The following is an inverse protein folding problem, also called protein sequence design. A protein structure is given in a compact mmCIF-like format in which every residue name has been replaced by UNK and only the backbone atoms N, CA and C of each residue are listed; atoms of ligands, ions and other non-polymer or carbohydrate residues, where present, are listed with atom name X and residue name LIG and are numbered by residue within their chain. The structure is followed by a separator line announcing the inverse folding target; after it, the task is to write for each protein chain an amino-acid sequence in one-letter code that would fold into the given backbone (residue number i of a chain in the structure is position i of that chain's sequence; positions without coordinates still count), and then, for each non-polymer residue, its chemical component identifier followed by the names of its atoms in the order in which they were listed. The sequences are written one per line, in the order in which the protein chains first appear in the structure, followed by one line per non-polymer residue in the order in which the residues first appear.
data_IF_022961761501
#
_entry.id   IF_022961761501
#
_cell.length_a   1.000
_cell.length_b   1.000
_cell.length_c   1.000
_cell.angle_alpha   90.00
_cell.angle_beta   90.00
_cell.angle_gamma   90.00
#
_symmetry.space_group_name_H-M   'P 1'
#
loop_
_entity.id
_entity.type
_entity.pdbx_description
1 polymer ?
#
# COMPACT_ATOMS: atom_id res chain seq x y z
N UNK A 1 -25.72 0.35 12.50
CA UNK A 1 -24.85 -0.63 12.23
C UNK A 1 -23.76 -1.12 13.42
N UNK A 2 -24.09 -2.34 13.24
CA UNK A 2 -24.09 -3.01 14.73
C UNK A 2 -22.32 -3.74 14.34
N UNK A 3 -21.63 -3.63 15.44
CA UNK A 3 -20.29 -4.45 15.68
C UNK A 3 -19.86 -5.80 15.07
N UNK A 4 -20.73 -6.52 14.83
CA UNK A 4 -21.17 -8.14 14.73
C UNK A 4 -21.17 -8.43 13.04
N UNK A 5 -21.65 -6.84 12.52
CA UNK A 5 -21.94 -6.81 11.02
C UNK A 5 -20.61 -6.95 10.49
N UNK A 6 -19.36 -6.58 10.22
CA UNK A 6 -18.09 -6.16 10.14
C UNK A 6 -17.06 -7.31 9.89
N UNK A 7 -16.44 -7.80 8.89
CA UNK A 7 -15.24 -9.04 9.15
C UNK A 7 -13.94 -8.28 9.82
N UNK A 8 -13.25 -9.05 10.63
CA UNK A 8 -12.48 -8.51 11.79
C UNK A 8 -11.12 -8.18 10.42
N UNK A 9 -10.57 -7.18 10.94
CA UNK A 9 -9.32 -6.52 9.66
C UNK A 9 -8.37 -7.46 9.40
N UNK A 10 -7.79 -8.95 10.38
CA UNK A 10 -7.34 -9.94 10.28
C UNK A 10 -7.44 -10.96 8.92
N UNK A 11 -8.81 -11.08 8.83
CA UNK A 11 -9.38 -12.06 7.95
C UNK A 11 -9.55 -11.68 7.10
N UNK A 12 -9.12 -10.40 6.44
CA UNK A 12 -9.36 -9.51 5.41
C UNK A 12 -8.15 -9.17 4.25
N UNK A 13 -8.51 -9.56 2.81
CA UNK A 13 -7.44 -9.77 2.26
C UNK A 13 -6.09 -10.29 2.15
N UNK A 14 -6.18 -11.31 3.15
CA UNK A 14 -4.85 -12.05 3.52
C UNK A 14 -3.75 -12.71 1.93
N UNK A 15 -4.48 -12.48 0.79
CA UNK A 15 -4.38 -12.53 -0.07
C UNK A 15 -3.27 -12.64 -1.08
N UNK A 16 -3.35 -10.96 -0.71
CA UNK A 16 -2.77 -9.71 -0.81
C UNK A 16 -1.62 -9.40 -0.49
N UNK A 17 -0.71 -8.56 -1.39
CA UNK A 17 0.61 -8.10 -0.54
C UNK A 17 0.63 -7.14 0.67
N UNK A 18 1.11 -7.21 1.88
CA UNK A 18 0.77 -6.60 2.87
C UNK A 18 1.12 -4.80 2.41
N UNK A 19 1.00 -4.26 1.88
CA UNK A 19 1.52 -2.83 1.45
C UNK A 19 -0.03 -2.73 0.70
N UNK A 20 -0.62 -3.50 -0.17
CA UNK A 20 -1.92 -3.05 -0.63
C UNK A 20 -2.88 -3.65 0.00
N UNK A 21 -2.89 -4.56 0.74
CA UNK A 21 -4.03 -4.52 2.25
C UNK A 21 -3.41 -3.93 3.05
N UNK A 22 -2.61 -2.63 3.46
CA UNK A 22 -2.83 -1.50 4.03
C UNK A 22 -3.98 -0.23 3.13
N UNK A 23 -3.67 -0.84 2.04
CA UNK A 23 -4.91 0.91 1.07
C UNK A 23 -6.14 0.15 1.44
N UNK A 24 -6.35 -1.23 1.53
CA UNK A 24 -7.84 -1.76 1.16
C UNK A 24 -8.09 -1.33 2.86
N UNK A 25 -7.48 -1.29 3.74
CA UNK A 25 -8.08 -1.62 5.21
C UNK A 25 -8.13 -0.27 5.55
N UNK A 26 -6.91 1.06 4.76
CA UNK A 26 -7.23 2.68 4.85
C UNK A 26 -8.61 2.73 3.88
N UNK A 27 -9.03 2.57 2.98
CA UNK A 27 -10.52 2.38 2.40
C UNK A 27 -11.42 2.33 2.67
N UNK A 28 -11.23 0.79 3.35
CA UNK A 28 -12.09 0.65 4.63
C UNK A 28 -13.08 1.75 5.39
N UNK A 29 -11.94 1.57 5.95
CA UNK A 29 -12.20 2.38 7.15
C UNK A 29 -12.63 3.70 6.52
N UNK A 30 -12.22 4.58 5.53
CA UNK A 30 -12.87 5.75 4.99
C UNK A 30 -13.77 5.62 4.50
N UNK A 31 -14.60 4.74 4.14
CA UNK A 31 -15.96 4.22 3.82
C UNK A 31 -16.71 4.19 5.05
N UNK A 32 -16.41 3.61 5.71
CA UNK A 32 -16.98 3.60 7.37
C UNK A 32 -17.51 5.12 8.22
N UNK A 33 -16.20 5.44 7.90
CA UNK A 33 -15.83 7.02 8.80
C UNK A 33 -17.24 7.93 7.60
N UNK A 34 -17.19 7.99 6.52
CA UNK A 34 -18.14 8.78 5.30
C UNK A 34 -19.70 8.42 5.76
N UNK A 35 -20.02 7.28 6.55
CA UNK A 35 -21.29 6.87 6.51
C UNK A 35 -22.27 6.32 5.29
N UNK A 36 -21.00 6.60 4.11
CA UNK A 36 -21.70 5.49 3.10
C UNK A 36 -21.44 4.16 3.58
N UNK A 37 -22.25 3.82 4.06
CA UNK A 37 -23.01 2.25 4.08
C UNK A 37 -22.49 1.59 2.51
N UNK A 38 -21.50 0.99 1.67
CA UNK A 38 -21.65 0.27 0.89
C UNK A 38 -23.05 -0.72 0.97
N UNK A 39 -24.01 -0.93 1.81
CA UNK A 39 -24.94 -1.33 1.55
C UNK A 39 -26.56 -0.80 1.75
N UNK A 40 -26.91 0.52 2.38
CA UNK A 40 -28.37 1.30 2.16
C UNK A 40 -28.29 2.35 1.97
N UNK A 41 -29.52 3.11 1.58
CA UNK A 41 -30.27 4.44 1.38
C UNK A 41 -30.65 4.66 2.35
N UNK A 42 -31.11 6.54 2.44
CA UNK A 42 -31.93 7.63 3.06
C UNK A 42 -32.69 7.94 3.92
N UNK A 43 -32.01 8.96 4.34
CA UNK A 43 -32.51 9.58 5.78
C UNK A 43 -33.48 10.77 6.10
N UNK A 44 -33.73 10.82 4.67
CA UNK A 44 -34.44 12.61 4.70
C UNK A 44 -35.72 12.88 5.69
N UNK A 45 -36.43 12.11 5.77
CA UNK A 45 -37.39 12.58 6.28
C UNK A 45 -37.58 12.77 8.12
N UNK A 46 -36.62 13.19 8.87
CA UNK A 46 -36.22 13.50 10.52
C UNK A 46 -36.60 15.26 10.52
N UNK A 47 -36.70 15.71 11.44
CA UNK A 47 -36.28 16.62 11.87
C UNK A 47 -35.05 17.03 12.36
N UNK A 48 -34.44 18.23 11.92
CA UNK A 48 -33.00 19.26 11.68
C UNK A 48 -32.32 18.66 12.64
N UNK A 49 -32.36 18.79 13.87
CA UNK A 49 -32.30 18.99 15.40
C UNK A 49 -32.10 16.86 15.61
N UNK A 50 -32.94 16.20 15.36
CA UNK A 50 -32.93 14.88 15.76
C UNK A 50 -31.72 14.30 14.25
N UNK A 51 -31.76 14.75 12.93
CA UNK A 51 -30.99 14.56 12.50
C UNK A 51 -29.18 14.82 12.57
N UNK A 52 -29.16 15.82 13.55
CA UNK A 52 -28.19 16.30 13.81
C UNK A 52 -27.22 15.24 14.84
N UNK A 53 -28.40 15.28 16.06
CA UNK A 53 -27.70 13.99 16.85
C UNK A 53 -27.74 12.48 16.63
N UNK A 54 -28.26 12.31 15.46
CA UNK A 54 -28.20 10.70 15.08
C UNK A 54 -27.30 10.87 13.83
N UNK A 55 -26.72 11.61 13.15
CA UNK A 55 -25.33 11.95 12.56
C UNK A 55 -24.26 12.02 13.43
N UNK A 56 -24.32 12.55 14.54
CA UNK A 56 -23.61 12.76 15.59
C UNK A 56 -22.93 11.71 16.16
N UNK A 57 -24.32 10.76 16.65
CA UNK A 57 -23.84 9.14 16.87
C UNK A 57 -23.15 8.13 16.06
N UNK A 58 -23.89 8.40 14.81
CA UNK A 58 -23.91 7.38 13.44
C UNK A 58 -22.25 7.71 13.06
N UNK A 59 -21.69 8.86 13.32
CA UNK A 59 -20.16 8.95 12.80
C UNK A 59 -19.48 8.83 13.79
N UNK A 60 -20.04 8.93 15.28
CA UNK A 60 -19.12 8.61 16.23
C UNK A 60 -18.79 6.73 16.63
N UNK A 61 -20.31 6.17 15.79
CA UNK A 61 -19.96 5.00 15.98
C UNK A 61 -19.33 4.49 14.75
N UNK A 62 -19.08 4.97 13.30
CA UNK A 62 -18.53 4.50 12.65
C UNK A 62 -17.18 5.10 12.60
N UNK A 63 -16.84 5.97 13.39
CA UNK A 63 -15.56 5.73 13.56
C UNK A 63 -14.80 4.76 14.84
N UNK A 64 -15.70 4.25 15.68
CA UNK A 64 -15.30 3.40 16.15
C UNK A 64 -14.82 2.44 16.00
N UNK A 65 -16.14 1.72 14.67
CA UNK A 65 -16.18 0.87 13.94
C UNK A 65 -15.07 0.61 13.09
N UNK A 66 -14.39 2.03 12.37
CA UNK A 66 -13.07 2.18 11.25
C UNK A 66 -11.66 1.95 11.94
N UNK A 67 -11.86 2.25 13.83
CA UNK A 67 -10.31 2.40 14.14
C UNK A 67 -9.61 1.08 14.20
N UNK A 68 -10.23 -0.49 14.31
CA UNK A 68 -9.83 -1.49 14.23
C UNK A 68 -9.12 -1.81 12.44
N UNK A 69 -9.54 -1.37 11.66
CA UNK A 69 -8.79 -1.14 10.14
C UNK A 69 -8.02 -0.22 9.93
N UNK A 70 -7.55 0.62 10.61
CA UNK A 70 -6.89 2.11 10.85
C UNK A 70 -5.59 1.26 11.18
N UNK A 71 -6.12 1.08 12.37
CA UNK A 71 -4.87 0.07 13.42
C UNK A 71 -4.06 -0.75 12.66
N UNK A 72 -4.52 -1.75 12.26
CA UNK A 72 -4.40 -2.58 11.40
C UNK A 72 -3.13 -2.11 9.76
N UNK A 73 -4.11 -1.26 9.19
CA UNK A 73 -3.47 -0.36 8.60
C UNK A 73 -1.72 -0.01 8.77
N UNK A 74 -2.19 1.17 9.83
CA UNK A 74 -0.80 1.76 10.65
C UNK A 74 0.36 0.59 11.08
N UNK A 75 0.24 -0.27 11.72
CA UNK A 75 0.82 -1.68 11.76
C UNK A 75 1.58 -1.96 10.54
N UNK A 76 1.24 -2.78 9.70
CA UNK A 76 1.94 -2.97 8.40
C UNK A 76 2.56 -1.37 7.97
N UNK A 77 2.06 -0.69 7.51
CA UNK A 77 2.92 0.94 7.10
C UNK A 77 4.09 1.10 8.39
N UNK A 78 3.78 1.10 9.49
CA UNK A 78 5.08 1.65 10.34
C UNK A 78 6.31 0.47 10.60
N UNK A 79 5.78 -1.38 10.55
CA UNK A 79 6.45 -2.33 10.09
C UNK A 79 7.47 -2.26 8.80
N UNK A 80 6.43 -2.00 7.71
CA UNK A 80 7.32 -1.76 5.96
C UNK A 80 7.96 -0.69 6.59
N UNK A 81 7.69 0.71 6.77
CA UNK A 81 8.63 1.90 7.11
C UNK A 81 9.86 1.87 8.39
N UNK A 82 9.77 0.83 9.29
CA UNK A 82 11.21 0.32 9.95
C UNK A 82 12.17 -0.17 9.44
N UNK A 83 11.72 -1.68 8.20
CA UNK A 83 12.16 -1.46 7.33
C UNK A 83 13.40 -0.97 6.47
N UNK A 84 12.67 -0.56 5.78
CA UNK A 84 12.77 0.71 5.22
C UNK A 84 14.24 1.55 5.90
N UNK A 85 13.68 1.87 6.89
CA UNK A 85 15.01 3.02 7.53
C UNK A 85 16.00 2.12 8.11
N UNK A 86 15.84 0.56 8.46
CA UNK A 86 16.82 -0.09 8.49
C UNK A 86 17.86 -0.59 7.75
N UNK A 87 17.21 -0.82 6.51
CA UNK A 87 17.96 -1.11 5.35
C UNK A 87 18.70 0.21 4.49
N UNK A 88 18.52 1.38 4.49
CA UNK A 88 19.01 2.71 4.20
C UNK A 88 19.94 2.76 5.39
N UNK A 89 19.98 2.36 6.68
CA UNK A 89 20.82 2.72 7.63
C UNK A 89 22.45 0.98 7.12
N UNK A 90 21.82 0.01 6.64
CA UNK A 90 23.07 -0.65 6.25
C UNK A 90 23.73 -0.71 4.90
N UNK A 91 22.51 0.27 4.02
CA UNK A 91 22.68 0.73 3.29
C UNK A 91 24.20 1.97 3.13
N UNK A 92 24.09 2.49 4.24
CA UNK A 92 25.14 4.05 4.26
C UNK A 92 26.38 3.50 5.28
N UNK A 93 26.44 1.90 5.90
CA UNK A 93 27.45 1.55 6.23
C UNK A 93 28.13 0.42 5.54
N UNK A 94 27.78 0.56 4.27
CA UNK A 94 28.36 -0.47 2.80
C UNK A 94 28.05 -1.68 3.31
N UNK A 95 27.28 -2.19 4.30
CA UNK A 95 26.88 -3.71 4.28
C UNK A 95 25.34 -3.45 3.28
N UNK A 96 25.96 -4.16 2.02
CA UNK A 96 25.07 -3.74 1.00
C UNK A 96 24.36 -5.69 1.04
N UNK A 97 24.69 -6.21 1.28
CA UNK A 97 23.66 -7.26 1.42
C UNK A 97 22.49 -7.57 2.51
N UNK A 98 23.13 -6.76 3.76
CA UNK A 98 21.50 -6.28 4.70
C UNK A 98 20.83 -5.29 4.20
N UNK A 99 21.36 -4.72 3.44
CA UNK A 99 20.84 -3.42 2.79
C UNK A 99 19.59 -4.19 1.59
N UNK A 100 20.08 -5.03 0.54
CA UNK A 100 19.58 -6.23 -0.08
C UNK A 100 18.26 -6.62 0.16
N UNK A 101 18.80 -7.54 1.42
CA UNK A 101 17.43 -8.57 2.61
C UNK A 101 16.39 -7.51 2.72
N UNK A 102 16.43 -6.90 3.01
CA UNK A 102 15.45 -5.81 3.71
C UNK A 102 14.80 -5.11 2.93
N UNK A 103 15.48 -4.69 1.31
CA UNK A 103 14.39 -3.69 0.44
C UNK A 103 14.04 -5.24 -0.23
N UNK A 104 14.52 -6.38 -0.30
CA UNK A 104 13.28 -7.65 -1.31
C UNK A 104 12.53 -7.99 -0.28
N UNK A 105 12.47 -8.22 1.36
CA UNK A 105 11.17 -8.12 1.85
C UNK A 105 9.98 -7.35 1.99
N UNK A 106 10.78 -6.16 1.74
CA UNK A 106 9.31 -4.48 1.56
C UNK A 106 9.11 -4.61 0.14
N UNK A 107 9.25 -5.52 -1.13
CA UNK A 107 9.37 -5.29 -2.12
C UNK A 107 8.19 -6.88 -2.54
N UNK A 108 8.91 -7.47 -1.68
CA UNK A 108 7.33 -8.92 -1.44
C UNK A 108 6.42 -8.61 -0.66
N UNK A 109 6.09 -7.81 0.60
CA UNK A 109 5.04 -6.78 0.81
C UNK A 109 4.75 -6.29 0.01
N UNK A 110 4.78 -6.29 -1.02
CA UNK A 110 4.38 -4.62 -2.02
C UNK A 110 4.42 -3.40 -1.03
N UNK A 111 5.56 -2.95 -0.33
CA UNK A 111 5.55 -1.57 -0.14
C UNK A 111 5.51 -0.65 -0.88
N UNK A 112 4.50 0.52 -1.11
CA UNK A 112 4.03 1.72 -1.77
C UNK A 112 4.85 2.57 -2.16
N UNK A 113 5.86 2.85 -1.45
CA UNK A 113 7.19 3.42 -1.40
C UNK A 113 7.85 3.16 -2.72
N UNK A 114 8.67 4.02 -3.46
CA UNK A 114 8.93 3.75 -4.95
C UNK A 114 10.63 3.51 -4.03
N UNK A 115 11.17 3.83 -3.29
CA UNK A 115 12.78 3.63 -2.41
C UNK A 115 13.31 2.69 -2.64
N UNK A 116 13.18 1.37 -2.13
CA UNK A 116 13.42 0.05 -2.60
C UNK A 116 13.44 -0.39 -3.77
N UNK A 117 12.18 -0.50 -4.25
CA UNK A 117 12.44 -0.31 -5.86
C UNK A 117 13.72 -0.01 -6.64
N UNK A 118 13.84 1.10 -6.21
CA UNK A 118 14.86 2.06 -7.29
C UNK A 118 16.18 1.99 -6.47
N UNK A 119 16.64 1.67 -5.22
CA UNK A 119 17.66 0.97 -4.67
C UNK A 119 17.90 -0.34 -5.03
N UNK A 120 17.10 -0.86 -4.97
CA UNK A 120 17.90 -2.83 -5.90
C UNK A 120 17.96 -2.82 -7.17
N UNK A 121 17.04 -1.59 -7.78
CA UNK A 121 17.31 -1.23 -9.52
C UNK A 121 18.79 -1.37 -9.59
N UNK A 122 19.41 0.00 -8.77
CA UNK A 122 20.15 0.35 -8.91
C UNK A 122 21.40 -0.22 -8.52
N UNK A 123 21.29 -1.11 -7.40
CA UNK A 123 22.03 -2.23 -6.77
C UNK A 123 22.61 -2.99 -7.75
N UNK A 124 21.50 -3.95 -8.61
CA UNK A 124 21.66 -5.00 -9.06
C UNK A 124 22.46 -4.57 -10.26
N UNK A 125 21.74 -2.99 -11.14
CA UNK A 125 22.61 -3.16 -12.24
C UNK A 125 23.96 -2.90 -12.00
N UNK A 126 24.33 -2.15 -10.96
CA UNK A 126 25.64 -2.25 -10.60
C UNK A 126 26.84 -3.41 -10.59
N UNK A 127 26.07 -4.53 -10.36
CA UNK A 127 26.24 -5.80 -10.13
C UNK A 127 26.34 -6.59 -11.59
N UNK A 128 25.72 -6.02 -12.68
CA UNK A 128 25.28 -6.14 -14.00
C UNK A 128 23.95 -7.45 -13.75
N UNK A 129 23.43 -7.58 -12.60
CA UNK A 129 22.32 -8.88 -13.10
C UNK A 129 21.23 -7.50 -13.15
N UNK A 130 21.36 -7.77 -14.78
CA UNK A 130 20.19 -7.11 -15.15
C UNK A 130 18.71 -8.00 -15.22
N UNK A 131 18.74 -9.36 -14.56
CA UNK A 131 17.60 -9.83 -14.92
C UNK A 131 17.12 -9.30 -13.32
N UNK A 132 17.54 -9.39 -12.74
CA UNK A 132 16.93 -8.88 -10.66
C UNK A 132 16.62 -7.29 -10.70
N UNK A 133 17.09 -6.60 -11.36
CA UNK A 133 16.98 -5.27 -11.56
C UNK A 133 15.56 -5.07 -12.58
N UNK A 134 15.50 -5.61 -13.91
CA UNK A 134 14.24 -5.80 -14.42
C UNK A 134 12.94 -6.55 -13.72
N UNK A 135 13.49 -7.20 -12.86
CA UNK A 135 11.96 -8.37 -12.04
C UNK A 135 11.73 -7.27 -11.15
N UNK A 136 12.53 -6.29 -10.40
CA UNK A 136 11.97 -5.28 -9.18
C UNK A 136 11.29 -4.12 -9.85
N UNK A 137 11.59 -4.06 -11.30
CA UNK A 137 10.83 -3.00 -11.93
C UNK A 137 9.42 -3.31 -12.79
N UNK A 138 9.15 -4.58 -12.74
CA UNK A 138 8.29 -4.92 -13.26
C UNK A 138 7.41 -5.31 -11.72
N UNK A 139 8.10 -5.58 -10.59
CA UNK A 139 7.25 -5.98 -9.17
C UNK A 139 6.57 -4.45 -8.93
N UNK A 140 7.15 -3.36 -9.11
CA UNK A 140 6.66 -2.44 -8.67
C UNK A 140 5.52 -1.90 -9.65
N UNK A 141 5.78 -2.40 -10.32
CA UNK A 141 3.96 -1.86 -11.55
C UNK A 141 3.56 -2.98 -11.36
N UNK A 142 3.67 -3.95 -11.68
CA UNK A 142 2.18 -4.93 -10.76
C UNK A 142 1.56 -4.55 -9.53
N UNK A 143 2.59 -4.16 -8.53
CA UNK A 143 1.87 -3.31 -7.30
C UNK A 143 1.37 -1.96 -7.35
N UNK A 144 2.19 -1.02 -8.29
CA UNK A 144 1.14 0.15 -8.70
C UNK A 144 -0.46 0.01 -9.39
N UNK A 145 -0.32 -1.22 -10.29
CA UNK A 145 -1.62 -1.85 -11.11
C UNK A 145 -2.68 -1.81 -10.06
N UNK A 146 -2.28 -3.12 -8.93
CA UNK A 146 -3.19 -3.27 -7.91
C UNK A 146 -3.50 -2.25 -7.24
N UNK A 147 -2.92 -1.05 -6.89
CA UNK A 147 -3.42 -0.17 -6.37
C UNK A 147 -4.53 0.85 -7.45
N UNK A 148 -4.10 1.43 -8.65
CA UNK A 148 -4.80 1.54 -9.28
C UNK A 148 -6.02 1.02 -9.31
N UNK A 149 -6.78 -0.33 -8.90
CA UNK A 149 -7.74 -0.74 -9.31
C UNK A 149 -8.78 -0.22 -7.63
N UNK A 150 -8.04 0.31 -6.96
CA UNK A 150 -8.45 0.47 -5.85
C UNK A 150 -8.07 2.15 -5.73
N UNK A 151 -7.41 3.02 -6.20
CA UNK A 151 -7.54 4.17 -5.39
C UNK A 151 -6.58 4.75 -6.99
N UNK A 152 -7.26 4.98 -8.17
CA UNK A 152 -7.30 5.44 -9.12
C UNK A 152 -5.95 6.54 -9.49
N UNK A 153 -6.14 7.92 -8.39
CA UNK A 153 -5.55 8.54 -8.18
C UNK A 153 -4.18 8.19 -7.03
N UNK A 154 -3.74 7.49 -6.63
CA UNK A 154 -2.76 7.20 -6.13
C UNK A 154 -1.39 7.81 -6.97
N UNK A 155 -1.03 8.75 -6.00
CA UNK A 155 0.22 9.74 -6.54
C UNK A 155 1.08 8.95 -7.81
N UNK A 156 1.71 7.52 -6.72
CA UNK A 156 3.01 6.61 -7.70
C UNK A 156 2.44 6.16 -8.64
N UNK A 157 1.26 5.94 -9.23
CA UNK A 157 0.89 5.37 -10.75
C UNK A 157 1.11 6.35 -11.44
N UNK A 158 1.92 7.40 -11.34
CA UNK A 158 2.45 8.30 -12.84
C UNK A 158 3.99 8.03 -13.14
N UNK A 159 4.30 7.04 -11.91
CA UNK A 159 5.72 6.04 -12.13
C UNK A 159 5.98 5.27 -13.26
N UNK A 160 4.87 5.05 -13.23
CA UNK A 160 4.80 3.53 -14.25
C UNK A 160 5.53 3.92 -15.74
N UNK A 161 5.46 4.97 -16.17
CA UNK A 161 6.11 4.97 -17.24
C UNK A 161 7.81 5.17 -17.45
N UNK A 162 8.25 5.77 -15.93
CA UNK A 162 9.80 5.89 -16.18
C UNK A 162 9.54 4.29 -15.64
N UNK A 163 9.55 3.19 -14.59
CA UNK A 163 9.85 2.28 -14.46
C UNK A 163 9.72 1.15 -15.89
N UNK A 164 8.73 1.14 -16.85
CA UNK A 164 8.80 0.40 -18.00
C UNK A 164 9.91 1.23 -19.25
N UNK A 165 10.20 2.34 -18.98
CA UNK A 165 11.67 2.80 -19.79
C UNK A 165 12.77 1.93 -19.13
N UNK A 166 12.79 2.10 -17.73
CA UNK A 166 14.17 1.54 -17.05
C UNK A 166 14.13 -0.14 -17.33
N UNK A 167 13.09 -0.63 -17.48
CA UNK A 167 12.74 -2.04 -18.49
C UNK A 167 12.96 -2.28 -19.69
N UNK A 168 13.07 -1.45 -20.31
CA UNK A 168 13.38 -1.08 -21.62
C UNK A 168 15.11 -0.89 -21.86
N UNK A 169 15.43 -0.18 -20.88
CA UNK A 169 17.04 0.11 -21.04
C UNK A 169 17.67 -1.23 -20.33
N UNK A 170 17.23 -1.83 -19.51
CA UNK A 170 17.63 -2.53 -18.73
C UNK A 170 17.84 -4.30 -19.61
N UNK A 171 16.85 -4.35 -20.62
CA UNK A 171 16.59 -5.36 -21.78
C UNK A 171 17.80 -5.54 -22.78
N UNK A 172 17.80 -4.12 -22.88
CA UNK A 172 19.11 -3.52 -24.24
C UNK A 172 20.11 -4.62 -23.71
N UNK A 173 20.62 -3.92 -22.56
CA UNK A 173 21.62 -3.89 -21.01
C UNK A 173 22.56 -5.85 -21.40
N UNK A 174 20.58 -6.18 -21.07
CA UNK A 174 21.31 -7.98 -20.81
C UNK A 174 21.13 -8.70 -22.24
N UNK A 175 20.56 -8.42 -23.05
CA UNK A 175 21.06 -8.33 -24.72
C UNK A 175 22.72 -8.21 -25.38
N UNK A 176 23.06 -7.34 -24.61
CA UNK A 176 24.48 -6.74 -25.29
C UNK A 176 25.90 -7.79 -24.43
N UNK A 177 25.38 -8.45 -23.30
CA UNK A 177 26.44 -8.66 -22.36
C UNK A 177 26.22 -10.34 -22.38
#
# INVERSE_FOLDING_TARGET
MKENDLPAPDNLFVDLPAGVRSVLLIQTAQAIDSGTNPFKENLTNLPLSVRLDFVIDSLEMGRKLALPYRQAALEIDQRLGERLTQAQKFEKSNDIQSAITLYEQNISDGFLASLPYERLRIIYEKKKDYQNAIRVCKRYIEILQMVSEIWAQYPNIRQIPKYQENIKRLCAKLKAG
#
